data_IF_064652283292
#
_entry.id   IF_064652283292
#
_cell.length_a   1.000
_cell.length_b   1.000
_cell.length_c   1.000
_cell.angle_alpha   90.00
_cell.angle_beta   90.00
_cell.angle_gamma   90.00
#
_symmetry.space_group_name_H-M   'P 1'
#
loop_
_entity.id
_entity.type
_entity.pdbx_description
1 polymer ?
#
# COMPACT_ATOMS: atom_id res chain seq x y z
N UNK A 1 51.91 21.91 3.79
CA UNK A 1 50.17 22.08 3.73
C UNK A 1 49.68 22.78 4.47
N UNK A 2 49.05 23.74 4.57
CA UNK A 2 48.41 23.67 5.99
C UNK A 2 46.93 23.05 6.67
N UNK A 3 47.17 22.81 8.06
CA UNK A 3 46.00 21.87 7.79
C UNK A 3 44.89 22.45 8.53
N UNK A 4 44.24 23.81 8.36
CA UNK A 4 42.72 24.57 8.09
C UNK A 4 42.75 24.22 6.80
N UNK A 5 43.64 24.59 5.40
CA UNK A 5 43.05 23.88 4.18
C UNK A 5 42.90 22.81 3.91
N UNK A 6 43.52 21.20 4.48
CA UNK A 6 42.69 20.22 4.39
C UNK A 6 41.71 20.06 5.42
N UNK A 7 41.58 20.70 6.39
CA UNK A 7 39.97 20.20 7.05
C UNK A 7 38.62 21.06 6.25
N UNK A 8 38.80 21.90 5.08
CA UNK A 8 38.10 22.65 4.64
C UNK A 8 37.88 21.67 3.08
N UNK A 9 38.61 21.39 3.24
CA UNK A 9 38.59 20.27 1.81
C UNK A 9 37.94 18.73 2.11
N UNK A 10 38.08 18.19 3.16
CA UNK A 10 37.66 16.86 3.69
C UNK A 10 36.08 17.28 4.10
N UNK A 11 36.01 18.78 5.01
CA UNK A 11 34.72 18.88 4.98
C UNK A 11 33.95 19.17 3.83
N UNK A 12 34.02 19.58 2.94
CA UNK A 12 33.00 19.69 1.26
C UNK A 12 33.16 18.97 0.91
N UNK A 13 33.94 17.51 0.62
CA UNK A 13 34.53 16.24 0.34
C UNK A 13 32.62 15.46 0.97
N UNK A 14 33.07 15.40 2.19
CA UNK A 14 31.91 14.61 3.39
C UNK A 14 30.45 14.91 2.29
N UNK A 15 30.17 16.76 3.16
CA UNK A 15 29.27 17.23 2.97
C UNK A 15 28.62 16.99 0.71
N UNK A 16 29.89 16.83 0.30
CA UNK A 16 29.39 16.60 -1.29
C UNK A 16 29.08 15.37 -1.50
N UNK A 17 29.30 14.30 -0.46
CA UNK A 17 29.17 13.00 -0.39
C UNK A 17 27.96 12.61 -0.06
N UNK A 18 27.56 13.27 1.11
CA UNK A 18 26.03 13.30 2.07
C UNK A 18 25.00 13.39 1.05
N UNK A 19 25.18 14.65 0.26
CA UNK A 19 24.07 15.15 -0.50
C UNK A 19 24.10 14.69 -1.86
N UNK A 20 25.19 13.48 -2.60
CA UNK A 20 25.10 12.75 -3.33
C UNK A 20 24.62 11.61 -3.05
N UNK A 21 24.85 10.82 -1.72
CA UNK A 21 23.68 9.06 -1.34
C UNK A 21 21.71 9.82 -0.83
N UNK A 22 22.26 11.54 -0.95
CA UNK A 22 20.53 11.19 -0.32
C UNK A 22 19.71 11.87 -1.58
N UNK A 23 20.47 12.46 -2.87
CA UNK A 23 20.26 12.83 -4.48
C UNK A 23 19.99 11.25 -5.23
N UNK A 24 20.83 10.58 -4.67
CA UNK A 24 21.41 9.18 -5.29
C UNK A 24 20.40 8.01 -4.77
N UNK A 25 19.89 8.22 -3.41
CA UNK A 25 18.80 7.50 -2.42
C UNK A 25 17.59 7.95 -2.79
N UNK A 26 17.37 8.81 -2.64
CA UNK A 26 15.87 9.40 -2.99
C UNK A 26 15.60 10.01 -4.40
N UNK A 27 16.45 9.34 -5.63
CA UNK A 27 16.03 9.48 -7.32
C UNK A 27 15.85 8.00 -7.62
N UNK A 28 15.86 6.76 -6.76
CA UNK A 28 14.80 5.81 -6.79
C UNK A 28 13.04 6.13 -6.51
N UNK A 29 12.64 7.68 -6.93
CA UNK A 29 11.34 8.18 -6.77
C UNK A 29 10.70 7.23 -7.85
N UNK A 30 10.11 6.33 -7.50
CA UNK A 30 8.48 5.90 -7.78
C UNK A 30 7.53 6.18 -8.98
N UNK A 31 8.82 6.54 -10.39
CA UNK A 31 7.87 6.85 -11.00
C UNK A 31 7.46 6.12 -12.06
N UNK A 32 7.49 4.96 -11.79
CA UNK A 32 7.04 3.38 -12.75
C UNK A 32 7.10 2.60 -11.84
N UNK A 33 6.19 2.14 -10.82
CA UNK A 33 5.49 1.34 -10.26
C UNK A 33 4.49 0.84 -11.11
N UNK A 34 5.04 0.04 -11.62
CA UNK A 34 4.12 -0.78 -12.83
C UNK A 34 2.88 -2.30 -12.42
N UNK A 35 1.78 -1.78 -12.64
CA UNK A 35 0.92 -3.23 -11.92
C UNK A 35 1.13 -4.26 -12.01
N UNK A 36 2.02 -4.51 -12.82
CA UNK A 36 2.81 -5.80 -13.36
C UNK A 36 3.80 -6.41 -11.75
N UNK A 37 4.82 -5.15 -11.49
CA UNK A 37 5.50 -5.36 -10.41
C UNK A 37 4.76 -5.60 -9.07
N UNK A 38 3.64 -5.07 -8.98
CA UNK A 38 2.76 -4.60 -7.56
C UNK A 38 1.91 -6.35 -8.02
N UNK A 39 1.81 -7.15 -8.77
CA UNK A 39 1.09 -8.21 -9.08
C UNK A 39 1.90 -9.29 -8.42
N UNK A 40 3.13 -9.13 -9.24
CA UNK A 40 4.07 -10.41 -8.76
C UNK A 40 4.25 -10.11 -7.17
N UNK A 41 5.01 -9.22 -6.95
CA UNK A 41 4.92 -9.19 -5.15
C UNK A 41 3.82 -9.76 -4.43
N UNK A 42 2.43 -9.21 -5.19
CA UNK A 42 1.70 -9.66 -4.07
C UNK A 42 0.88 -11.62 -4.21
N UNK A 43 1.28 -12.36 -5.28
CA UNK A 43 1.40 -12.87 -5.92
C UNK A 43 2.55 -14.12 -5.50
N UNK A 44 3.01 -13.66 -5.25
CA UNK A 44 4.37 -14.45 -4.15
C UNK A 44 4.16 -14.22 -2.79
N UNK A 45 3.94 -13.38 -1.90
CA UNK A 45 2.79 -13.60 -0.92
C UNK A 45 1.82 -14.51 -0.70
N UNK A 46 0.99 -14.12 -1.16
CA UNK A 46 -0.14 -15.35 -1.89
C UNK A 46 -0.36 -16.12 -2.51
N UNK A 47 0.30 -16.64 -3.10
CA UNK A 47 0.37 -17.65 -4.30
C UNK A 47 -1.16 -18.07 -4.70
N UNK A 48 -2.25 -18.42 -3.92
CA UNK A 48 -3.51 -19.16 -4.13
C UNK A 48 -4.00 -17.80 -4.08
N UNK A 49 -4.26 -16.64 -4.21
CA UNK A 49 -5.10 -15.68 -4.12
C UNK A 49 -5.05 -15.36 -5.51
N UNK A 50 -6.18 -15.05 -6.78
CA UNK A 50 -6.16 -14.56 -8.05
C UNK A 50 -6.57 -13.43 -7.77
N UNK A 51 -5.69 -12.66 -8.80
CA UNK A 51 -5.67 -10.95 -8.83
C UNK A 51 -6.81 -10.91 -10.12
N UNK A 52 -7.83 -9.59 -9.67
CA UNK A 52 -8.33 -9.66 -11.06
C UNK A 52 -8.62 -7.76 -11.47
N UNK A 53 -7.89 -7.28 -10.60
CA UNK A 53 -7.72 -5.67 -10.66
C UNK A 53 -6.69 -5.08 -9.98
N UNK A 54 -5.90 -4.12 -10.13
CA UNK A 54 -4.94 -3.66 -9.20
C UNK A 54 -5.12 -1.55 -9.27
N UNK A 55 -5.37 -1.12 -8.03
CA UNK A 55 -5.50 0.21 -8.54
C UNK A 55 -4.59 0.92 -7.06
N UNK A 56 -3.99 1.99 -7.87
CA UNK A 56 -2.88 2.07 -7.35
C UNK A 56 -3.10 3.95 -6.31
N UNK A 57 -2.79 3.90 -5.67
CA UNK A 57 -2.38 5.98 -5.44
C UNK A 57 -1.55 6.59 -5.93
N UNK A 58 -2.37 7.85 -6.15
CA UNK A 58 -1.41 8.84 -7.09
C UNK A 58 -0.06 8.86 -6.55
N UNK A 59 0.90 8.80 -5.45
CA UNK A 59 1.81 8.76 -4.77
C UNK A 59 2.64 7.79 -4.96
N UNK A 60 2.13 6.25 -5.83
CA UNK A 60 2.84 4.99 -5.49
C UNK A 60 2.40 4.23 -4.34
N UNK A 61 2.32 4.90 -3.22
CA UNK A 61 2.74 4.18 -2.00
C UNK A 61 1.57 3.40 -1.17
N UNK A 62 0.63 2.78 -2.18
CA UNK A 62 -0.05 1.95 -2.02
C UNK A 62 -0.72 1.40 -3.44
N UNK A 63 -1.30 0.44 -3.04
CA UNK A 63 -2.14 -0.46 -4.00
C UNK A 63 -2.77 -1.62 -3.61
N UNK A 64 -4.50 -1.40 -4.11
CA UNK A 64 -5.30 -1.64 -3.83
C UNK A 64 -5.64 -2.92 -4.72
N UNK A 65 -5.78 -4.41 -4.32
CA UNK A 65 -6.22 -5.53 -5.33
C UNK A 65 -7.26 -5.67 -4.94
N UNK A 66 -7.79 -6.52 -6.17
CA UNK A 66 -9.41 -7.05 -5.95
C UNK A 66 -8.80 -8.10 -6.63
N UNK A 67 -9.41 -9.13 -5.89
CA UNK A 67 -9.21 -10.64 -5.74
C UNK A 67 -10.33 -11.41 -6.40
N UNK A 68 -10.44 -12.37 -6.78
CA UNK A 68 -11.22 -13.65 -7.50
C UNK A 68 -12.51 -13.79 -6.69
N UNK A 69 -12.12 -13.78 -5.62
CA UNK A 69 -13.53 -14.50 -4.62
C UNK A 69 -14.07 -13.33 -3.74
N UNK A 70 -13.84 -11.95 -3.95
CA UNK A 70 -14.29 -10.62 -3.53
C UNK A 70 -13.10 -10.26 -2.68
N UNK A 71 -12.35 -10.52 -2.20
CA UNK A 71 -11.51 -10.42 -1.37
C UNK A 71 -10.86 -8.74 -1.75
N UNK A 72 -10.23 -8.05 -0.73
CA UNK A 72 -9.32 -6.90 -1.13
C UNK A 72 -7.86 -7.12 -0.77
N UNK A 73 -6.81 -7.20 -1.44
CA UNK A 73 -5.51 -7.51 -1.51
C UNK A 73 -4.86 -5.34 -1.04
N UNK A 74 -3.79 -5.65 -0.15
CA UNK A 74 -3.04 -4.41 -0.37
C UNK A 74 -1.82 -4.64 -0.14
N UNK A 75 -0.94 -3.68 -0.77
CA UNK A 75 0.31 -3.58 -0.24
C UNK A 75 0.80 -1.83 -0.29
N UNK A 76 1.47 -2.19 0.89
CA UNK A 76 2.24 -0.70 1.26
C UNK A 76 3.48 -0.59 0.73
N UNK A 77 4.10 0.28 0.73
CA UNK A 77 5.53 1.15 0.11
C UNK A 77 5.71 1.28 1.96
N UNK A 78 6.84 1.28 2.31
CA UNK A 78 7.77 1.53 3.39
C UNK A 78 9.15 1.79 3.24
N UNK A 79 9.29 3.02 2.75
CA UNK A 79 10.72 2.71 2.20
C UNK A 79 11.02 1.90 1.25
N UNK A 80 12.10 1.21 1.82
CA UNK A 80 12.61 0.09 0.27
C UNK A 80 11.77 -1.10 0.39
N UNK A 81 11.43 -1.51 1.62
CA UNK A 81 9.83 -2.94 1.78
C UNK A 81 8.86 -2.60 0.92
N UNK A 82 8.17 -3.61 1.01
CA UNK A 82 6.89 -3.83 0.37
C UNK A 82 6.30 -4.37 1.18
N UNK A 83 5.06 -4.17 1.89
CA UNK A 83 4.30 -5.31 3.14
C UNK A 83 2.77 -5.65 1.68
N UNK A 84 2.65 -6.43 1.76
CA UNK A 84 1.20 -7.45 1.22
C UNK A 84 0.99 -7.81 2.21
N UNK A 85 -0.33 -7.97 2.17
CA UNK A 85 -2.09 -8.20 3.15
C UNK A 85 -3.28 -8.23 2.02
N UNK A 86 -3.79 -9.07 3.09
CA UNK A 86 -5.37 -9.14 2.78
C UNK A 86 -5.73 -8.07 4.24
N UNK A 87 -6.34 -7.28 3.56
CA UNK A 87 -7.57 -6.54 4.21
C UNK A 87 -8.69 -7.54 4.76
N UNK A 88 -8.85 -7.74 6.16
CA UNK A 88 -10.19 -8.92 6.58
C UNK A 88 -11.28 -8.04 6.77
N UNK A 89 -12.42 -8.32 7.10
CA UNK A 89 -13.50 -7.78 7.34
C UNK A 89 -13.44 -7.03 9.08
N UNK A 90 -13.37 -6.00 9.13
CA UNK A 90 -13.39 -5.23 10.81
C UNK A 90 -11.84 -5.32 11.02
N UNK A 91 -10.69 -5.17 9.63
CA UNK A 91 -9.68 -5.05 9.91
C UNK A 91 -9.18 -3.17 9.88
N UNK A 92 -10.01 -2.87 9.41
CA UNK A 92 -10.04 -1.21 8.61
C UNK A 92 -11.48 -0.55 8.98
N UNK A 93 -11.00 0.42 9.05
CA UNK A 93 -12.63 2.17 9.18
C UNK A 93 -12.22 2.52 8.10
N UNK A 94 -13.17 2.95 7.04
CA UNK A 94 -12.80 3.62 5.92
C UNK A 94 -13.92 4.45 5.90
N UNK A 95 -13.19 6.06 5.61
CA UNK A 95 -13.89 7.54 4.93
C UNK A 95 -13.53 8.02 4.08
N UNK A 96 -13.92 8.63 2.75
CA UNK A 96 -13.97 9.24 1.69
C UNK A 96 -13.24 10.74 2.48
N UNK A 97 -12.30 11.29 1.86
CA UNK A 97 -11.51 12.44 1.74
C UNK A 97 -12.27 13.20 1.45
N UNK A 98 -12.44 14.77 1.59
CA UNK A 98 -13.11 15.89 1.51
C UNK A 98 -12.67 16.50 0.06
N UNK A 99 -13.06 16.68 -0.71
CA UNK A 99 -12.84 17.44 -1.57
C UNK A 99 -11.22 16.76 -2.71
N UNK A 100 -11.18 15.21 -2.49
CA UNK A 100 -10.13 15.27 -3.44
C UNK A 100 -10.76 13.26 -4.12
N UNK A 101 -9.87 12.87 -4.53
CA UNK A 101 -10.25 11.31 -5.02
C UNK A 101 -9.44 10.43 -4.40
N UNK A 102 -10.32 10.16 -2.96
CA UNK A 102 -9.37 9.91 -2.02
C UNK A 102 -9.93 8.87 -0.67
N UNK A 103 -9.66 7.93 -0.03
CA UNK A 103 -9.81 7.56 1.15
C UNK A 103 -9.51 7.69 2.32
N UNK A 104 -9.74 8.09 3.32
CA UNK A 104 -8.78 7.71 4.66
C UNK A 104 -9.37 6.16 4.84
N UNK A 105 -7.92 5.56 5.53
CA UNK A 105 -8.17 4.26 6.06
C UNK A 105 -7.18 4.27 7.41
N UNK A 106 -8.15 3.69 8.39
CA UNK A 106 -7.34 3.52 9.71
C UNK A 106 -7.25 1.89 9.86
N UNK A 107 -6.10 1.69 9.94
CA UNK A 107 -6.36 -0.17 10.38
C UNK A 107 -6.23 0.14 11.79
N UNK A 108 -7.35 -1.37 11.87
CA UNK A 108 -7.00 -1.82 13.42
C UNK A 108 -5.85 -2.31 13.82
N UNK A 109 -4.88 -2.75 13.17
CA UNK A 109 -3.86 -3.09 13.58
C UNK A 109 -2.51 -2.44 13.45
N UNK A 110 -1.41 -2.77 14.32
CA UNK A 110 -0.64 -1.83 14.51
C UNK A 110 0.81 -1.50 13.40
N UNK A 111 0.56 -2.56 12.58
CA UNK A 111 1.97 -2.77 11.75
C UNK A 111 1.82 -1.94 10.83
N UNK A 112 0.68 -1.91 9.95
CA UNK A 112 -0.36 -0.80 8.25
C UNK A 112 0.02 0.70 9.06
N UNK A 113 0.25 1.29 8.03
CA UNK A 113 0.64 2.70 8.51
C UNK A 113 -0.86 2.95 7.69
N UNK A 114 -2.15 3.50 8.83
CA UNK A 114 -3.03 4.49 8.18
C UNK A 114 -2.90 6.13 7.71
N UNK A 115 -4.00 6.40 7.03
CA UNK A 115 -4.27 7.27 6.67
C UNK A 115 -4.97 7.99 5.41
N UNK A 116 -4.75 9.46 4.47
CA UNK A 116 -5.33 9.49 3.27
C UNK A 116 -4.71 9.18 2.07
N UNK A 117 -5.35 7.81 1.83
CA UNK A 117 -4.78 7.22 0.17
C UNK A 117 -5.33 8.22 -1.06
N UNK A 118 -4.94 8.78 -1.54
CA UNK A 118 -5.34 9.31 -2.74
C UNK A 118 -5.08 8.86 -4.57
N UNK A 119 -5.77 8.82 -4.92
CA UNK A 119 -5.91 8.32 -6.34
C UNK A 119 -5.90 8.81 -7.86
N UNK A 120 -5.39 8.70 -8.37
CA UNK A 120 -5.89 9.45 -9.85
C UNK A 120 -7.01 9.70 -10.06
N UNK A 121 -8.35 9.15 -9.82
CA UNK A 121 -9.31 9.94 -10.52
C UNK A 121 -10.42 9.12 -9.16
N UNK A 122 -11.66 9.89 -9.49
CA UNK A 122 -12.56 9.70 -8.47
C UNK A 122 -13.19 8.29 -8.51
N UNK A 123 -13.03 7.87 -10.17
CA UNK A 123 -13.58 6.53 -10.49
C UNK A 123 -12.73 5.46 -9.69
N UNK A 124 -11.33 5.70 -10.03
CA UNK A 124 -10.59 4.79 -9.01
C UNK A 124 -10.52 4.57 -7.63
N UNK A 125 -10.97 5.76 -6.77
CA UNK A 125 -11.36 6.03 -5.65
C UNK A 125 -12.86 5.16 -5.35
N UNK A 126 -13.71 5.33 -6.14
CA UNK A 126 -15.23 4.59 -5.86
C UNK A 126 -14.94 3.24 -6.02
N UNK A 127 -14.12 2.44 -7.10
CA UNK A 127 -13.56 1.42 -7.55
C UNK A 127 -13.12 0.56 -6.61
N UNK A 128 -12.28 0.98 -5.38
CA UNK A 128 -11.65 0.44 -4.31
C UNK A 128 -12.77 0.60 -3.03
N UNK A 129 -13.50 1.81 -3.30
CA UNK A 129 -14.10 1.74 -2.01
C UNK A 129 -15.39 0.15 -2.24
N UNK A 130 -15.32 -0.28 -3.49
CA UNK A 130 -16.71 -1.23 -3.45
C UNK A 130 -16.34 -2.27 -3.33
N UNK A 131 -14.74 -2.29 -3.35
CA UNK A 131 -14.35 -3.60 -3.20
C UNK A 131 -13.78 -4.08 -1.71
N UNK A 132 -13.56 -2.38 -0.95
CA UNK A 132 -13.54 -2.99 0.38
C UNK A 132 -14.80 -3.23 1.23
N UNK A 133 -16.02 -2.55 0.63
CA UNK A 133 -17.03 -2.95 1.02
C UNK A 133 -17.94 -4.14 0.63
N UNK A 134 -17.91 -4.78 -0.82
CA UNK A 134 -17.72 -6.20 -1.17
C UNK A 134 -16.90 -6.98 -0.17
N UNK A 135 -15.79 -7.01 0.53
CA UNK A 135 -15.11 -7.44 1.40
C UNK A 135 -15.71 -7.98 2.72
N UNK A 136 -16.12 -6.76 2.87
CA UNK A 136 -16.74 -6.62 4.21
C UNK A 136 -18.74 -7.77 4.35
N UNK A 137 -19.32 -7.06 3.32
CA UNK A 137 -20.49 -7.93 2.99
C UNK A 137 -20.91 -9.52 2.44
N UNK A 138 -19.46 -10.27 2.20
CA UNK A 138 -19.26 -11.64 2.37
C UNK A 138 -18.77 -11.63 3.46
N UNK A 139 -18.08 -11.20 4.33
CA UNK A 139 -17.94 -11.65 5.27
C UNK A 139 -19.28 -11.86 6.62
N UNK A 140 -20.21 -11.21 6.44
CA UNK A 140 -21.34 -10.78 7.03
C UNK A 140 -22.28 -11.88 6.34
N UNK A 141 -21.85 -12.91 5.46
CA UNK A 141 -22.99 -13.66 4.82
C UNK A 141 -22.42 -14.88 5.52
N UNK A 142 -21.04 -15.12 5.64
CA UNK A 142 -20.17 -16.29 5.99
C UNK A 142 -21.04 -16.25 7.84
N UNK A 143 -21.21 -15.33 8.57
CA UNK A 143 -21.15 -15.25 9.58
C UNK A 143 -22.92 -15.74 9.89
N UNK A 144 -23.83 -15.55 9.06
CA UNK A 144 -25.11 -16.07 8.89
C UNK A 144 -25.78 -17.31 8.52
N UNK A 145 -23.94 -17.82 8.19
CA UNK A 145 -24.43 -19.28 7.91
C UNK A 145 -24.94 -20.45 8.78
N UNK A 146 -25.88 -20.95 9.26
CA UNK A 146 -26.20 -21.93 9.95
C UNK A 146 -25.41 -23.07 10.18
N UNK A 147 -24.91 -23.02 11.66
CA UNK A 147 -23.71 -23.97 11.97
C UNK A 147 -24.53 -25.03 11.33
N UNK A 148 -24.26 -26.23 10.36
CA UNK A 148 -24.77 -27.49 10.25
C UNK A 148 -24.84 -28.10 11.44
N UNK A 149 -25.95 -28.34 11.70
CA UNK A 149 -26.24 -29.27 13.04
C UNK A 149 -25.46 -30.35 12.68
N UNK A 150 -24.81 -30.99 13.24
CA UNK A 150 -23.99 -32.57 13.53
C UNK A 150 -24.77 -33.41 14.74
N UNK A 151 -25.70 -33.94 14.05
CA UNK A 151 -26.10 -35.02 15.45
C UNK A 151 -25.91 -36.32 14.35
N UNK A 152 -25.20 -36.96 15.51
CA UNK A 152 -24.65 -38.24 14.86
C UNK A 152 -24.68 -38.83 16.56
#
# INVERSE_FOLDING_TARGET
>A
MSLGALIVVVAFAVTLLIGVVHYTGGSRTEKDRDHGEVILEFARAYPGEAIRSVTMTRDGNASFLRLADGKTGFIQTMGRHQVARLILPGDVSVRPVDDQPGLHIEFHESTLKGGDYIFASAEDAAEVSLWLCGSFALASSDLDAPEGGTNA
#
